data_IF_688877844213
#
_entry.id   IF_688877844213
#
_cell.length_a   1.000
_cell.length_b   1.000
_cell.length_c   1.000
_cell.angle_alpha   90.00
_cell.angle_beta   90.00
_cell.angle_gamma   90.00
#
_symmetry.space_group_name_H-M   'P 1'
#
loop_
_entity.id
_entity.type
_entity.pdbx_description
1 polymer ?
#
# COMPACT_ATOMS: atom_id res chain seq x y z
N UNK A 1 19.12 -9.42 -23.12
CA UNK A 1 18.27 -10.18 -23.41
C UNK A 1 16.18 -9.49 -23.38
N UNK A 2 15.83 -10.06 -24.93
CA UNK A 2 14.96 -9.48 -24.93
C UNK A 2 13.37 -9.71 -23.84
N UNK A 3 12.90 -8.91 -22.70
CA UNK A 3 12.09 -9.85 -21.84
C UNK A 3 10.70 -10.04 -22.50
N UNK A 4 10.06 -11.45 -22.88
CA UNK A 4 9.04 -11.72 -23.53
C UNK A 4 7.76 -11.54 -23.17
N UNK A 5 7.16 -11.00 -22.27
CA UNK A 5 6.62 -9.75 -21.56
C UNK A 5 6.13 -8.84 -22.15
N UNK A 6 7.18 -7.79 -21.75
CA UNK A 6 7.01 -6.46 -22.01
C UNK A 6 7.77 -6.11 -23.39
N UNK A 7 8.56 -7.17 -24.26
CA UNK A 7 9.14 -6.36 -25.59
C UNK A 7 10.72 -6.05 -24.99
N UNK A 8 10.97 -5.18 -23.69
CA UNK A 8 12.42 -4.68 -23.75
C UNK A 8 13.03 -5.21 -23.69
N UNK A 9 14.41 -4.50 -23.86
CA UNK A 9 15.73 -5.10 -23.40
C UNK A 9 16.23 -4.63 -22.18
N UNK A 10 16.37 -6.20 -21.20
CA UNK A 10 16.77 -5.68 -20.19
C UNK A 10 17.74 -6.57 -19.65
N UNK A 11 18.84 -6.69 -18.45
CA UNK A 11 20.05 -7.02 -18.40
C UNK A 11 19.70 -8.51 -17.64
N UNK A 12 20.72 -9.21 -17.83
CA UNK A 12 20.58 -10.73 -17.52
C UNK A 12 20.37 -10.98 -16.09
N UNK A 13 19.38 -11.33 -15.62
CA UNK A 13 18.79 -11.92 -13.62
C UNK A 13 17.65 -12.96 -14.10
N UNK A 14 16.90 -13.29 -13.15
CA UNK A 14 16.24 -13.90 -13.03
C UNK A 14 15.03 -13.22 -13.12
N UNK A 15 14.51 -12.09 -12.84
CA UNK A 15 13.24 -11.17 -13.17
C UNK A 15 13.68 -9.89 -14.38
N UNK A 16 12.47 -9.17 -14.81
CA UNK A 16 12.98 -8.30 -15.92
C UNK A 16 12.66 -7.09 -14.62
N UNK A 17 14.24 -6.24 -14.85
CA UNK A 17 14.43 -4.81 -14.32
C UNK A 17 13.11 -4.08 -14.95
N UNK A 18 12.36 -3.90 -15.61
CA UNK A 18 11.21 -3.10 -16.30
C UNK A 18 10.05 -3.77 -16.33
N UNK A 19 9.66 -4.71 -15.84
CA UNK A 19 8.31 -5.02 -15.53
C UNK A 19 8.22 -6.56 -14.20
N UNK A 20 9.27 -6.56 -13.56
CA UNK A 20 9.51 -7.61 -12.77
C UNK A 20 9.12 -9.13 -13.26
N UNK A 21 8.58 -9.26 -14.76
CA UNK A 21 8.59 -10.64 -14.77
C UNK A 21 9.65 -11.90 -14.84
N UNK A 22 9.70 -12.77 -14.31
CA UNK A 22 10.55 -13.78 -14.40
C UNK A 22 10.97 -14.35 -16.03
N UNK A 23 12.17 -14.22 -15.91
CA UNK A 23 12.82 -14.24 -17.01
C UNK A 23 13.13 -16.27 -17.26
N UNK A 24 12.92 -16.48 -18.00
CA UNK A 24 13.80 -17.93 -18.59
C UNK A 24 14.81 -18.03 -18.15
N UNK A 25 15.34 -18.95 -17.68
CA UNK A 25 16.99 -19.41 -17.18
C UNK A 25 17.35 -19.84 -17.49
N UNK A 26 17.95 -19.81 -18.35
CA UNK A 26 18.88 -20.82 -19.76
C UNK A 26 18.50 -20.98 -20.83
N UNK A 27 19.54 -21.61 -22.23
CA UNK A 27 18.95 -21.84 -23.32
C UNK A 27 17.70 -23.37 -23.55
N UNK A 28 16.87 -22.97 -23.31
CA UNK A 28 15.59 -24.39 -23.39
C UNK A 28 14.61 -23.87 -22.22
N UNK A 29 14.85 -22.60 -21.37
CA UNK A 29 14.22 -22.56 -20.68
C UNK A 29 12.16 -21.61 -21.48
N UNK A 30 11.43 -23.30 -20.46
CA UNK A 30 10.29 -23.03 -21.48
C UNK A 30 9.44 -21.36 -21.17
N UNK A 31 9.35 -20.94 -22.04
CA UNK A 31 8.92 -19.36 -21.98
C UNK A 31 7.68 -19.63 -21.39
N UNK A 32 7.08 -19.16 -20.21
CA UNK A 32 5.63 -19.10 -19.66
C UNK A 32 4.89 -18.52 -20.66
N UNK A 33 3.48 -18.83 -21.09
CA UNK A 33 2.54 -18.70 -21.69
C UNK A 33 2.53 -17.39 -21.83
N UNK A 34 2.44 -16.44 -22.89
CA UNK A 34 2.12 -15.64 -22.65
C UNK A 34 0.47 -14.36 -22.23
N UNK A 35 0.39 -14.91 -21.03
CA UNK A 35 -1.13 -14.65 -20.73
C UNK A 35 -0.44 -12.85 -20.18
N UNK A 36 -0.70 -12.36 -21.22
CA UNK A 36 -0.72 -10.70 -21.59
C UNK A 36 -1.70 -10.10 -20.95
N UNK A 37 -1.67 -9.97 -20.16
CA UNK A 37 -2.37 -9.20 -19.34
C UNK A 37 -1.55 -8.22 -18.30
N UNK A 38 -1.96 -7.00 -17.80
CA UNK A 38 -1.29 -5.86 -17.28
C UNK A 38 -1.49 -6.32 -15.67
N UNK A 39 -2.08 -7.26 -15.47
CA UNK A 39 -2.81 -7.99 -14.27
C UNK A 39 -2.06 -9.75 -14.15
N UNK A 40 -0.19 -9.49 -13.70
CA UNK A 40 0.16 -10.55 -13.06
C UNK A 40 -0.31 -11.29 -11.91
N UNK A 41 -1.26 -11.66 -11.85
CA UNK A 41 -2.17 -12.81 -10.93
C UNK A 41 -1.13 -13.59 -10.20
N UNK A 42 -0.42 -14.11 -10.36
CA UNK A 42 0.96 -15.24 -9.74
C UNK A 42 2.10 -14.18 -8.85
N UNK A 43 1.94 -13.24 -8.91
CA UNK A 43 3.11 -11.88 -8.45
C UNK A 43 2.68 -10.86 -7.81
N UNK A 44 3.03 -10.97 -6.83
CA UNK A 44 2.52 -8.98 -6.49
C UNK A 44 3.49 -7.90 -6.63
N UNK A 45 3.66 -6.81 -7.23
CA UNK A 45 4.97 -6.25 -7.40
C UNK A 45 5.53 -5.47 -6.63
N UNK A 46 5.01 -5.15 -5.31
CA UNK A 46 5.68 -5.43 -4.41
C UNK A 46 6.24 -6.26 -2.87
N UNK A 47 5.74 -7.43 -3.77
CA UNK A 47 6.74 -8.71 -2.98
C UNK A 47 6.17 -9.85 -3.43
N UNK A 48 7.34 -10.39 -5.31
CA UNK A 48 7.14 -11.26 -5.31
C UNK A 48 7.20 -12.81 -5.25
N UNK A 49 7.28 -12.82 -4.05
CA UNK A 49 7.18 -14.08 -3.32
C UNK A 49 5.62 -14.37 -2.65
N UNK A 50 4.67 -13.35 -2.80
CA UNK A 50 3.37 -13.20 -2.68
C UNK A 50 2.62 -13.39 -3.71
N UNK A 51 1.42 -13.95 -3.87
CA UNK A 51 0.57 -14.03 -4.87
C UNK A 51 -0.62 -12.51 -4.77
N UNK A 52 -0.91 -11.93 -5.83
CA UNK A 52 -1.89 -10.64 -5.60
C UNK A 52 -3.34 -11.58 -4.87
N UNK A 53 -3.38 -12.04 -5.01
CA UNK A 53 -4.89 -12.90 -4.34
C UNK A 53 -4.55 -13.57 -2.77
N UNK A 54 -3.23 -13.48 -2.42
CA UNK A 54 -3.18 -13.63 -1.03
C UNK A 54 -3.63 -12.60 -0.31
N UNK A 55 -4.85 -12.86 0.48
CA UNK A 55 -5.12 -11.71 1.82
C UNK A 55 -4.08 -10.88 2.59
N UNK A 56 -2.92 -10.29 2.38
CA UNK A 56 -2.02 -10.20 3.11
C UNK A 56 -2.24 -8.54 3.52
N UNK A 57 -2.58 -8.32 5.22
CA UNK A 57 -2.61 -6.76 5.39
C UNK A 57 -1.55 -6.11 5.42
N UNK A 58 -0.50 -6.49 5.93
CA UNK A 58 0.88 -6.27 6.31
C UNK A 58 1.64 -5.66 4.95
N UNK A 59 1.48 -6.43 3.98
CA UNK A 59 2.04 -6.21 3.12
C UNK A 59 1.26 -5.21 1.75
N UNK A 60 0.03 -5.09 1.65
CA UNK A 60 -1.03 -3.86 1.35
C UNK A 60 -0.89 -2.74 2.10
N UNK A 61 -0.84 -3.04 3.54
CA UNK A 61 -0.88 -1.20 4.46
C UNK A 61 0.92 -0.68 3.95
N UNK A 62 1.65 -1.49 4.31
CA UNK A 62 3.03 -1.78 4.30
C UNK A 62 4.20 -2.05 3.32
N UNK A 63 3.74 -1.12 2.11
CA UNK A 63 4.25 -2.39 0.81
C UNK A 63 5.94 -1.77 1.26
N UNK A 64 6.73 -1.03 2.01
CA UNK A 64 8.56 -1.36 2.11
C UNK A 64 8.45 -1.74 3.35
N UNK A 65 7.97 -2.57 3.89
CA UNK A 65 9.01 -3.78 5.10
C UNK A 65 9.40 -4.54 4.14
N UNK A 66 10.78 -4.48 4.65
CA UNK A 66 11.36 -6.06 4.62
C UNK A 66 11.08 -6.78 5.00
N UNK A 67 11.35 -8.49 4.41
CA UNK A 67 10.61 -9.48 4.78
C UNK A 67 10.43 -9.87 6.13
N UNK A 68 11.85 -9.69 6.90
CA UNK A 68 11.97 -9.94 8.40
C UNK A 68 11.21 -9.20 9.23
N UNK A 69 10.84 -8.09 8.60
CA UNK A 69 10.26 -6.86 8.96
C UNK A 69 8.60 -7.18 9.47
N UNK A 70 8.22 -7.49 8.26
CA UNK A 70 6.94 -7.70 7.88
C UNK A 70 6.46 -9.16 8.29
N UNK A 71 7.60 -9.94 8.78
CA UNK A 71 6.95 -11.41 9.35
C UNK A 71 6.48 -10.87 10.91
N UNK A 72 7.61 -9.74 11.72
CA UNK A 72 7.69 -9.55 12.86
C UNK A 72 6.40 -9.08 12.87
N UNK A 73 5.94 -7.92 12.01
CA UNK A 73 4.85 -7.03 12.16
C UNK A 73 3.63 -7.85 12.28
N UNK A 74 3.43 -9.36 10.87
CA UNK A 74 2.21 -10.30 10.84
C UNK A 74 2.54 -11.01 12.69
N UNK A 75 3.48 -11.06 13.44
CA UNK A 75 3.19 -11.32 14.48
C UNK A 75 3.01 -11.02 15.74
N UNK A 76 3.10 -9.35 15.36
CA UNK A 76 2.76 -8.17 16.67
C UNK A 76 1.25 -7.93 16.34
N UNK A 77 0.71 -8.23 15.18
CA UNK A 77 -0.53 -8.04 14.96
C UNK A 77 -1.65 -9.14 15.42
N UNK A 78 -0.80 -10.30 14.81
CA UNK A 78 -1.52 -12.00 15.55
C UNK A 78 -1.81 -11.73 17.26
N UNK A 79 -0.58 -11.20 18.08
CA UNK A 79 -0.64 -11.21 18.88
C UNK A 79 -1.43 -10.67 19.87
N UNK A 80 -1.05 -9.01 19.23
CA UNK A 80 -1.95 -8.66 19.24
C UNK A 80 -3.51 -8.65 19.64
N UNK A 81 -3.92 -9.30 18.81
CA UNK A 81 -5.25 -9.28 18.26
C UNK A 81 -5.59 -10.23 18.92
N UNK A 82 -4.69 -11.43 19.32
CA UNK A 82 -5.51 -12.36 20.76
C UNK A 82 -5.28 -12.07 21.78
N UNK A 83 -4.19 -11.09 22.46
CA UNK A 83 -4.57 -9.91 23.73
C UNK A 83 -5.41 -9.44 23.69
N UNK A 84 -6.01 -8.81 22.99
CA UNK A 84 -7.58 -8.13 22.70
C UNK A 84 -9.03 -8.95 23.09
N UNK A 85 -8.66 -10.17 21.88
CA UNK A 85 -9.44 -10.75 22.61
C UNK A 85 -9.38 -11.81 23.62
N UNK A 86 -8.80 -12.12 24.20
CA UNK A 86 -8.51 -12.55 25.58
C UNK A 86 -9.13 -11.58 26.76
N UNK A 87 -8.47 -10.48 26.55
CA UNK A 87 -8.90 -9.72 27.49
C UNK A 87 -10.81 -8.93 27.44
N UNK A 88 -11.21 -9.18 25.73
CA UNK A 88 -13.09 -8.56 25.26
C UNK A 88 -13.38 -10.27 25.96
N UNK A 89 -13.21 -11.79 26.14
CA UNK A 89 -13.54 -12.64 26.40
C UNK A 89 -13.42 -12.37 28.06
N UNK A 90 -12.64 -11.70 28.64
CA UNK A 90 -12.73 -11.51 30.10
C UNK A 90 -13.82 -10.89 30.53
N UNK A 91 -14.35 -9.98 29.60
CA UNK A 91 -15.20 -9.31 29.93
C UNK A 91 -14.72 -7.70 30.18
N UNK A 92 -13.37 -7.05 29.96
CA UNK A 92 -12.78 -6.17 29.87
C UNK A 92 -13.19 -5.37 28.95
N UNK A 93 -14.06 -5.42 27.97
CA UNK A 93 -14.72 -4.71 26.53
C UNK A 93 -13.69 -3.27 26.43
N UNK A 94 -14.25 -2.30 27.47
CA UNK A 94 -13.20 -0.90 27.34
C UNK A 94 -11.72 -1.34 27.17
N UNK A 95 -11.01 -2.28 27.79
CA UNK A 95 -9.95 -1.84 27.95
C UNK A 95 -9.26 -3.21 26.51
N UNK A 96 -9.54 -3.84 26.18
CA UNK A 96 -9.97 -4.29 24.77
C UNK A 96 -9.57 -3.26 23.68
N UNK A 97 -10.88 -2.59 23.38
CA UNK A 97 -11.38 -1.40 22.51
C UNK A 97 -10.07 -0.59 22.82
N UNK A 98 -9.16 -0.10 23.89
CA UNK A 98 -8.11 0.82 23.95
C UNK A 98 -6.89 -0.08 23.25
N UNK A 99 -6.57 -1.11 23.93
CA UNK A 99 -5.96 -1.70 23.41
C UNK A 99 -5.63 -2.58 21.67
N UNK A 100 -6.64 -2.47 20.98
CA UNK A 100 -6.52 -2.60 19.84
C UNK A 100 -6.70 -1.35 18.92
N UNK A 101 -7.45 -0.14 19.49
CA UNK A 101 -7.26 0.94 19.46
C UNK A 101 -5.90 1.84 18.80
N UNK A 102 -5.18 0.95 20.14
CA UNK A 102 -3.47 1.61 19.42
C UNK A 102 -2.71 0.99 18.72
N UNK A 103 -3.28 -0.80 18.47
CA UNK A 103 -2.44 -1.61 18.06
C UNK A 103 -2.55 -1.44 16.21
N UNK A 104 -3.08 -0.95 15.27
CA UNK A 104 -2.77 -0.83 14.34
C UNK A 104 -2.03 0.42 14.31
N UNK A 105 -2.05 1.48 15.01
CA UNK A 105 -0.94 3.35 15.08
C UNK A 105 -0.08 2.62 15.54
N UNK A 106 0.37 1.82 16.72
CA UNK A 106 1.37 1.55 16.99
C UNK A 106 2.40 0.48 15.66
N UNK A 107 1.76 -0.63 15.04
CA UNK A 107 2.44 -0.73 13.74
C UNK A 107 2.98 -0.07 12.98
N UNK A 108 1.73 1.23 12.52
CA UNK A 108 1.89 2.11 11.77
C UNK A 108 2.64 3.51 12.29
N UNK A 109 3.31 3.27 13.23
CA UNK A 109 4.33 3.89 14.00
C UNK A 109 5.76 3.57 13.65
N UNK A 110 5.49 2.15 14.08
CA UNK A 110 6.77 1.20 13.90
C UNK A 110 7.36 1.61 12.42
N UNK A 111 6.60 1.34 11.27
CA UNK A 111 6.38 1.53 9.87
C UNK A 111 7.44 2.68 9.52
N UNK A 112 6.65 3.78 10.05
CA UNK A 112 7.10 5.08 9.98
C UNK A 112 8.17 5.55 10.40
N UNK A 113 9.00 4.81 11.55
CA UNK A 113 10.78 4.80 11.42
C UNK A 113 10.92 4.36 10.69
N UNK A 114 10.85 3.14 10.44
CA UNK A 114 11.22 2.19 8.96
C UNK A 114 11.30 3.10 7.64
N UNK A 115 10.39 3.57 7.62
CA UNK A 115 9.80 4.91 6.07
C UNK A 115 10.67 5.89 6.21
N UNK A 116 10.50 6.72 7.16
CA UNK A 116 11.26 7.41 7.38
C UNK A 116 12.91 8.14 7.35
N UNK A 117 13.67 6.47 8.27
CA UNK A 117 14.87 6.11 8.17
C UNK A 117 15.28 6.01 6.70
N UNK A 118 14.22 5.57 5.73
CA UNK A 118 14.56 5.31 4.39
C UNK A 118 14.16 6.10 3.31
N UNK A 119 13.17 7.30 3.61
CA UNK A 119 12.88 8.45 2.92
C UNK A 119 13.15 9.53 3.07
N UNK A 120 13.82 10.99 2.53
CA UNK A 120 13.80 12.35 2.89
C UNK A 120 12.75 12.82 3.33
N UNK A 121 11.84 11.91 3.30
CA UNK A 121 10.36 12.21 4.40
C UNK A 121 10.51 12.50 5.52
N UNK A 122 10.69 14.36 6.15
CA UNK A 122 9.75 14.36 7.13
C UNK A 122 9.11 13.45 7.74
N UNK A 123 9.34 12.34 9.53
CA UNK A 123 8.37 11.90 10.15
C UNK A 123 7.64 12.61 11.00
N UNK A 124 7.58 13.76 10.96
CA UNK A 124 6.48 15.34 11.10
C UNK A 124 5.30 15.05 10.18
N UNK A 125 5.61 15.21 8.86
CA UNK A 125 4.28 15.03 7.68
C UNK A 125 3.73 14.29 8.22
N UNK A 126 4.27 12.87 8.09
CA UNK A 126 3.28 11.65 8.53
C UNK A 126 2.60 11.81 9.48
N UNK A 127 2.98 12.13 11.00
CA UNK A 127 2.73 11.95 12.02
C UNK A 127 1.78 13.53 12.49
N UNK A 128 1.78 14.70 11.50
CA UNK A 128 0.64 15.22 11.52
C UNK A 128 -0.23 15.23 10.63
N UNK A 129 -0.18 13.90 9.53
CA UNK A 129 -1.41 13.54 8.73
C UNK A 129 -2.14 12.67 9.47
N UNK A 130 -1.25 11.60 10.82
CA UNK A 130 -2.36 10.83 11.58
C UNK A 130 -2.65 11.89 12.30
N UNK A 131 -2.13 12.57 13.41
CA UNK A 131 -2.72 13.80 14.38
C UNK A 131 -3.83 14.55 13.77
N UNK A 132 -3.98 14.90 12.95
CA UNK A 132 -5.29 15.55 11.44
C UNK A 132 -6.19 14.89 11.36
N UNK A 133 -6.14 13.61 11.43
CA UNK A 133 -7.13 12.31 11.14
C UNK A 133 -7.62 12.43 12.41
N UNK A 134 -6.94 11.84 13.76
CA UNK A 134 -6.68 11.57 14.92
C UNK A 134 -7.90 12.75 15.35
N UNK A 135 -7.51 13.91 15.33
CA UNK A 135 -8.58 15.47 15.83
C UNK A 135 -9.43 14.93 14.90
N UNK A 136 -10.01 15.12 14.25
CA UNK A 136 -11.23 15.33 13.31
C UNK A 136 -12.29 13.86 13.53
N UNK A 137 -11.66 12.54 13.75
CA UNK A 137 -12.20 11.51 14.16
C UNK A 137 -12.55 11.27 15.34
N UNK A 138 -12.04 12.19 16.98
CA UNK A 138 -12.50 12.98 18.14
C UNK A 138 -13.69 13.27 17.87
N UNK A 139 -13.26 14.90 16.92
CA UNK A 139 -14.75 15.72 16.67
C UNK A 139 -15.43 15.14 16.32
N UNK A 140 -15.69 14.42 15.17
CA UNK A 140 -16.89 13.59 14.26
C UNK A 140 -17.51 12.87 15.82
N UNK A 141 -16.50 11.93 16.35
CA UNK A 141 -17.78 11.10 16.99
C UNK A 141 -17.95 11.69 18.34
N UNK A 142 -17.43 12.48 19.05
CA UNK A 142 -18.28 13.76 20.35
C UNK A 142 -19.28 13.94 19.35
N UNK A 143 -19.10 15.09 18.18
CA UNK A 143 -20.53 16.03 18.04
C UNK A 143 -21.65 15.32 17.46
N UNK A 144 -21.17 13.90 16.99
CA UNK A 144 -22.43 12.96 16.02
C UNK A 144 -23.07 12.21 17.43
N UNK A 145 -22.29 11.88 18.84
CA UNK A 145 -22.51 11.10 19.88
C UNK A 145 -23.78 11.90 20.26
N UNK A 146 -23.82 12.96 20.39
CA UNK A 146 -25.28 13.77 20.70
C UNK A 146 -26.52 13.98 19.94
N UNK A 147 -26.09 13.92 18.70
CA UNK A 147 -27.13 13.70 17.32
C UNK A 147 -28.05 12.67 17.65
N UNK A 148 -27.23 10.98 17.60
CA UNK A 148 -27.71 10.36 17.44
C UNK A 148 -28.30 9.65 18.77
N UNK A 149 -27.97 9.97 19.86
CA UNK A 149 -29.19 9.97 21.40
C UNK A 149 -30.00 10.03 21.33
N UNK A 150 -30.61 11.40 20.40
CA UNK A 150 -31.04 12.17 20.19
C UNK A 150 -32.00 11.60 19.45
N UNK A 151 -31.94 10.79 18.49
CA UNK A 151 -32.36 10.28 17.29
C UNK A 151 -32.69 8.80 17.80
N UNK A 152 -32.45 7.88 18.76
CA UNK A 152 -32.74 7.08 19.08
C UNK A 152 -34.19 6.80 19.42
N UNK A 153 -35.07 7.43 18.72
CA UNK A 153 -36.92 7.68 18.96
C UNK A 153 -37.08 5.81 18.17
N UNK A 154 -37.84 5.30 19.33
CA UNK A 154 -37.93 3.51 19.07
C UNK A 154 -39.50 4.14 17.74
N UNK A 155 -39.15 3.76 16.38
CA UNK A 155 -40.42 3.60 15.94
C UNK A 155 -41.32 2.75 16.11
N UNK A 156 -42.98 3.31 15.65
CA UNK A 156 -43.92 2.69 16.23
C UNK A 156 -43.66 1.13 16.13
N UNK A 157 -43.07 0.69 14.69
CA UNK A 157 -43.01 -0.57 14.58
C UNK A 157 -41.76 -1.77 15.58
N UNK A 158 -41.24 -0.92 16.35
CA UNK A 158 -40.33 -1.18 17.77
C UNK A 158 -38.96 -1.43 16.52
N UNK A 159 -38.57 -0.78 15.21
CA UNK A 159 -37.28 -0.66 14.89
C UNK A 159 -36.83 0.64 14.96
N UNK A 160 -35.30 0.73 14.35
CA UNK A 160 -34.57 1.99 14.67
C UNK A 160 -35.09 2.94 13.23
N UNK A 161 -35.68 4.52 13.51
CA UNK A 161 -36.34 5.42 12.65
C UNK A 161 -35.50 5.49 11.45
N UNK A 162 -36.03 5.44 10.70
CA UNK A 162 -35.28 5.69 9.53
C UNK A 162 -34.74 6.66 9.27
N UNK A 163 -34.90 8.11 10.09
CA UNK A 163 -33.85 9.24 10.12
C UNK A 163 -32.58 8.59 10.93
N UNK A 164 -32.46 7.71 11.91
CA UNK A 164 -31.07 7.16 12.38
C UNK A 164 -30.85 6.17 11.41
N UNK A 165 -31.16 5.43 10.86
CA UNK A 165 -30.48 4.46 10.08
C UNK A 165 -30.07 5.20 8.60
N UNK A 166 -30.60 6.30 8.02
CA UNK A 166 -29.61 7.08 6.77
C UNK A 166 -28.58 7.84 7.51
N UNK A 167 -28.74 8.51 8.93
CA UNK A 167 -27.75 9.57 9.31
C UNK A 167 -26.34 8.18 9.96
N UNK A 168 -26.79 7.50 10.35
CA UNK A 168 -26.07 6.30 11.11
C UNK A 168 -25.08 5.47 10.23
N UNK A 169 -25.94 4.70 8.88
CA UNK A 169 -25.87 4.52 7.74
C UNK A 169 -25.12 4.72 6.83
N UNK A 170 -25.27 5.98 6.33
CA UNK A 170 -25.24 6.90 5.21
C UNK A 170 -24.44 7.67 5.47
N UNK A 171 -24.59 9.01 6.30
CA UNK A 171 -24.13 10.26 6.20
C UNK A 171 -22.90 9.98 7.11
N UNK A 172 -22.82 9.75 8.20
CA UNK A 172 -21.72 9.43 9.13
C UNK A 172 -20.72 8.86 8.34
N UNK A 173 -20.46 7.04 7.82
CA UNK A 173 -19.52 7.23 6.99
C UNK A 173 -19.09 7.61 5.61
N UNK A 174 -19.69 8.60 5.43
CA UNK A 174 -19.16 9.53 3.94
C UNK A 174 -18.73 10.36 4.56
N UNK A 175 -19.37 11.26 5.49
CA UNK A 175 -18.67 12.43 6.21
C UNK A 175 -17.49 11.98 6.84
N UNK A 176 -17.49 10.80 7.58
CA UNK A 176 -16.18 10.29 8.38
C UNK A 176 -15.13 10.17 7.24
N UNK A 177 -15.44 9.54 5.83
CA UNK A 177 -14.56 9.73 4.83
C UNK A 177 -14.50 11.28 3.98
N UNK A 178 -15.41 12.15 4.11
CA UNK A 178 -14.39 12.98 3.95
C UNK A 178 -13.24 13.97 4.46
N UNK A 179 -13.65 13.60 5.92
CA UNK A 179 -12.86 13.93 7.18
C UNK A 179 -11.82 13.45 6.78
N UNK A 180 -11.39 12.21 6.88
CA UNK A 180 -10.47 11.31 6.48
C UNK A 180 -9.59 11.75 5.41
N UNK A 181 -10.00 12.54 4.98
CA UNK A 181 -9.01 12.79 3.09
C UNK A 181 -8.84 14.16 3.17
N UNK A 182 -8.62 15.29 4.59
CA UNK A 182 -8.83 16.57 4.99
C UNK A 182 -6.93 16.41 4.72
N UNK A 183 -6.61 15.43 5.53
CA UNK A 183 -4.95 15.85 5.89
C UNK A 183 -4.61 15.06 4.65
N UNK A 184 -4.45 14.06 4.09
CA UNK A 184 -3.85 13.71 2.83
C UNK A 184 -4.09 15.08 1.63
N UNK A 185 -5.31 15.71 1.46
CA UNK A 185 -5.51 16.61 0.53
C UNK A 185 -4.80 17.55 0.46
N UNK A 186 -4.56 18.45 2.20
CA UNK A 186 -4.19 19.86 2.25
C UNK A 186 -2.55 18.87 2.10
N UNK A 187 -2.09 18.34 2.25
CA UNK A 187 -0.84 17.96 1.36
C UNK A 187 -0.16 17.74 0.48
N UNK A 188 -1.37 17.20 -0.73
CA UNK A 188 -1.66 17.42 -2.10
C UNK A 188 -1.34 18.42 -2.53
N UNK A 189 -1.81 19.58 -1.93
CA UNK A 189 -2.00 20.83 -2.41
C UNK A 189 -0.53 21.71 -1.67
N UNK A 190 -0.27 21.31 -0.46
CA UNK A 190 1.17 22.23 -0.24
C UNK A 190 2.05 21.32 -0.88
N UNK A 191 2.52 20.55 -0.66
CA UNK A 191 3.65 19.95 -1.06
C UNK A 191 3.51 18.80 -2.28
N UNK A 192 3.96 19.75 -3.19
CA UNK A 192 4.03 18.61 -4.73
C UNK A 192 5.29 17.79 -5.14
N UNK A 193 6.21 17.96 -3.68
CA UNK A 193 7.36 17.05 -4.42
C UNK A 193 6.75 15.57 -4.10
N UNK A 194 5.82 15.12 -3.01
CA UNK A 194 4.97 13.73 -2.85
C UNK A 194 4.12 13.88 -4.39
N UNK A 195 4.90 13.16 -4.98
CA UNK A 195 4.21 12.70 -6.76
C UNK A 195 4.25 11.37 -6.73
N UNK A 196 4.45 10.42 -5.96
CA UNK A 196 4.36 9.20 -5.87
C UNK A 196 2.88 8.67 -5.52
N UNK A 197 2.13 7.12 -6.17
CA UNK A 197 1.06 6.34 -5.70
C UNK A 197 1.10 6.13 -4.09
N UNK A 198 3.02 5.76 -4.17
CA UNK A 198 2.85 5.18 -2.51
C UNK A 198 2.54 6.30 -1.72
N UNK A 199 3.22 7.08 -2.00
CA UNK A 199 2.85 8.40 -0.98
C UNK A 199 1.21 8.94 -0.45
N UNK A 200 0.52 8.80 -1.32
CA UNK A 200 -0.88 8.92 -1.48
C UNK A 200 -1.47 8.03 -0.43
N UNK A 201 -1.02 6.28 -0.77
CA UNK A 201 -1.59 5.34 -0.08
C UNK A 201 -1.34 5.86 1.26
N UNK A 202 0.13 6.13 1.63
CA UNK A 202 0.92 6.06 2.95
C UNK A 202 0.07 7.21 3.90
N UNK A 203 -0.04 7.86 3.23
CA UNK A 203 -1.16 9.67 4.18
C UNK A 203 -2.00 9.29 3.88
N UNK A 204 -3.54 8.24 3.22
CA UNK A 204 -4.57 8.05 3.27
C UNK A 204 -4.63 7.18 4.59
N UNK A 205 -3.99 6.02 4.73
CA UNK A 205 -3.59 5.18 5.72
C UNK A 205 -3.48 5.72 6.97
N UNK A 206 -2.38 6.58 6.73
CA UNK A 206 -2.23 7.16 8.29
C UNK A 206 -3.23 8.23 8.77
N UNK A 207 -4.26 8.84 8.11
CA UNK A 207 -4.91 9.93 8.73
C UNK A 207 -6.24 8.76 8.97
N UNK A 208 -6.71 7.76 7.93
CA UNK A 208 -7.94 6.86 8.16
C UNK A 208 -7.64 6.26 9.77
N UNK A 209 -6.52 5.57 10.23
CA UNK A 209 -5.42 5.17 11.47
C UNK A 209 -6.00 5.82 12.25
N UNK A 210 -5.18 7.32 12.31
CA UNK A 210 -5.46 8.17 13.44
C UNK A 210 -6.77 8.79 13.75
N UNK A 211 -7.51 8.38 12.39
CA UNK A 211 -9.25 8.79 12.49
C UNK A 211 -10.19 7.33 13.25
N UNK A 212 -9.81 6.45 13.08
CA UNK A 212 -9.91 5.67 13.69
C UNK A 212 -10.04 5.29 15.08
N UNK A 213 -8.69 5.10 15.47
CA UNK A 213 -7.96 5.14 16.90
C UNK A 213 -8.87 6.30 17.82
N UNK A 214 -8.89 7.91 17.00
CA UNK A 214 -9.76 8.15 18.36
C UNK A 214 -11.14 8.09 18.12
N UNK A 215 -12.03 7.65 17.25
CA UNK A 215 -13.18 7.28 17.30
C UNK A 215 -13.29 5.95 18.40
N UNK A 216 -12.51 4.67 18.38
CA UNK A 216 -12.29 3.77 18.95
C UNK A 216 -12.06 4.20 20.65
N UNK A 217 -11.36 5.32 20.90
CA UNK A 217 -11.29 5.20 22.35
C UNK A 217 -12.20 5.96 22.75
N UNK A 218 -12.98 7.24 22.07
CA UNK A 218 -14.17 8.02 22.23
C UNK A 218 -15.29 6.87 22.73
N UNK A 219 -15.35 5.64 21.83
CA UNK A 219 -16.42 5.04 21.85
C UNK A 219 -16.25 4.18 23.47
N UNK A 220 -14.96 3.85 23.00
CA UNK A 220 -14.11 3.11 24.86
C UNK A 220 -14.84 3.93 25.74
N UNK A 221 -14.55 5.13 25.94
CA UNK A 221 -14.84 5.80 27.04
C UNK A 221 -16.33 6.48 26.86
N UNK A 222 -17.15 5.95 26.53
CA UNK A 222 -18.34 5.97 26.28
C UNK A 222 -19.34 4.83 27.11
N UNK A 223 -18.22 3.79 26.40
CA UNK A 223 -18.90 2.22 27.38
C UNK A 223 -18.29 2.58 28.73
N UNK A 224 -17.54 3.02 29.02
CA UNK A 224 -17.07 3.47 30.48
C UNK A 224 -18.13 4.35 31.62
N UNK A 225 -18.25 5.14 30.67
CA UNK A 225 -19.22 6.29 31.40
C UNK A 225 -20.37 5.82 31.45
N UNK A 226 -21.08 4.46 30.64
CA UNK A 226 -22.67 4.45 30.32
C UNK A 226 -22.73 3.46 31.41
N UNK A 227 -23.90 3.07 31.73
CA UNK A 227 -24.69 2.16 32.38
C UNK A 227 -23.85 0.90 31.79
N UNK A 228 -23.86 -0.07 32.41
CA UNK A 228 -23.12 -1.44 32.57
C UNK A 228 -23.66 -2.05 32.26
N UNK A 229 -24.24 -2.38 30.84
CA UNK A 229 -24.51 -3.64 30.31
C UNK A 229 -24.11 -4.76 30.76
N UNK A 230 -24.51 -5.64 32.21
CA UNK A 230 -23.81 -7.15 32.76
C UNK A 230 -24.53 -8.20 32.10
N UNK A 231 -25.68 -8.17 31.38
CA UNK A 231 -26.08 -8.86 30.81
C UNK A 231 -25.41 -9.44 29.32
N UNK A 232 -25.15 -10.47 28.98
CA UNK A 232 -24.80 -11.13 27.49
C UNK A 232 -23.71 -11.80 27.51
N UNK A 233 -23.97 -13.23 26.19
CA UNK A 233 -22.81 -14.14 25.63
C UNK A 233 -21.37 -13.57 25.76
N UNK A 234 -20.30 -14.38 25.58
CA UNK A 234 -19.07 -14.11 25.78
C UNK A 234 -19.37 -13.21 23.91
N UNK A 235 -19.72 -13.78 23.02
CA UNK A 235 -19.89 -13.12 21.30
C UNK A 235 -20.22 -11.96 21.51
N UNK A 236 -21.44 -11.42 22.59
CA UNK A 236 -22.00 -10.30 22.55
C UNK A 236 -20.98 -8.78 22.97
N UNK A 237 -19.85 -9.49 23.23
CA UNK A 237 -18.32 -8.48 23.92
C UNK A 237 -17.47 -8.66 22.63
N UNK A 238 -16.68 -9.73 22.20
CA UNK A 238 -15.96 -9.98 21.08
C UNK A 238 -15.95 -9.56 20.63
N UNK A 239 -17.40 -10.05 19.56
CA UNK A 239 -17.46 -9.78 18.24
C UNK A 239 -17.71 -8.24 17.97
N UNK A 240 -18.19 -7.32 18.69
CA UNK A 240 -18.26 -5.81 18.27
C UNK A 240 -16.47 -5.47 18.53
N UNK A 241 -15.66 -6.00 19.59
CA UNK A 241 -14.87 -5.74 19.75
C UNK A 241 -13.88 -5.89 18.76
N UNK A 242 -14.08 -6.79 18.25
CA UNK A 242 -13.54 -7.39 17.24
C UNK A 242 -13.47 -6.39 15.67
N UNK A 243 -15.08 -5.46 15.84
CA UNK A 243 -15.41 -4.84 14.51
C UNK A 243 -14.68 -3.37 14.69
N UNK A 244 -15.02 -3.07 16.19
CA UNK A 244 -14.25 -1.70 16.28
C UNK A 244 -12.85 -1.26 16.14
N UNK A 245 -11.77 -2.51 16.67
CA UNK A 245 -10.78 -1.94 16.81
C UNK A 245 -9.74 -2.73 15.83
N UNK A 246 -10.17 -3.83 15.09
CA UNK A 246 -9.56 -4.07 13.98
C UNK A 246 -10.74 -3.68 12.44
N UNK A 247 -11.68 -4.44 12.46
CA UNK A 247 -12.01 -4.47 10.87
C UNK A 247 -12.58 -2.44 10.72
N UNK A 248 -12.77 -1.97 11.94
CA UNK A 248 -13.38 -0.86 11.23
C UNK A 248 -11.87 0.08 10.71
N UNK A 249 -10.82 0.19 11.57
CA UNK A 249 -9.46 0.41 10.73
C UNK A 249 -9.25 0.36 9.60
N UNK A 250 -9.17 -1.03 9.36
CA UNK A 250 -8.49 -1.82 7.96
C UNK A 250 -9.69 -1.25 7.15
N UNK A 251 -10.83 -1.08 7.25
CA UNK A 251 -11.84 -1.10 6.21
C UNK A 251 -11.26 0.80 5.72
N UNK A 252 -11.16 1.36 6.62
CA UNK A 252 -10.81 2.93 6.84
C UNK A 252 -10.05 3.05 5.73
N UNK A 253 -8.56 2.55 6.69
CA UNK A 253 -7.00 2.67 6.12
C UNK A 253 -7.71 2.06 4.37
N UNK A 254 -8.18 0.76 4.52
CA UNK A 254 -8.29 0.64 2.93
C UNK A 254 -8.85 1.40 1.93
N UNK A 255 -10.23 1.89 2.32
CA UNK A 255 -10.71 3.04 1.57
C UNK A 255 -9.97 4.08 1.35
N UNK A 256 -9.66 4.90 2.29
CA UNK A 256 -9.23 6.30 2.14
C UNK A 256 -7.32 6.06 1.58
N UNK A 257 -6.87 4.41 1.10
CA UNK A 257 -5.55 4.66 0.96
C UNK A 257 -5.87 4.33 -0.25
N UNK A 258 -7.12 3.62 -1.16
CA UNK A 258 -7.46 3.46 -2.41
C UNK A 258 -7.58 4.66 -3.34
N UNK A 259 -8.91 5.46 -2.37
CA UNK A 259 -8.60 6.78 -2.57
C UNK A 259 -7.95 8.63 -3.47
N UNK A 260 -6.83 7.78 -2.09
CA UNK A 260 -5.65 8.83 -2.21
C UNK A 260 -4.64 8.40 -2.99
N UNK A 261 -4.09 6.76 -3.32
CA UNK A 261 -3.70 6.16 -4.32
C UNK A 261 -4.16 7.05 -6.22
N UNK A 262 -5.32 6.95 -5.91
CA UNK A 262 -5.95 7.14 -7.11
C UNK A 262 -6.01 9.00 -7.64
N UNK A 263 -5.84 9.53 -6.24
CA UNK A 263 -5.98 11.12 -6.62
C UNK A 263 -4.20 11.31 -7.00
N UNK A 264 -3.22 10.82 -6.27
CA UNK A 264 -1.63 10.40 -6.46
C UNK A 264 -1.64 10.51 -7.79
N UNK A 265 -2.16 9.23 -8.38
CA UNK A 265 -1.90 8.63 -9.81
C UNK A 265 -2.07 9.97 -10.81
N UNK A 266 -2.59 10.92 -10.55
CA UNK A 266 -3.11 11.86 -11.37
C UNK A 266 -2.02 13.48 -11.42
N UNK A 267 -0.74 13.18 -10.45
CA UNK A 267 0.14 13.54 -10.80
C UNK A 267 1.46 12.93 -11.45
N UNK A 268 1.17 11.85 -11.47
CA UNK A 268 2.17 10.98 -12.76
C UNK A 268 2.32 11.94 -14.22
N UNK A 269 3.07 12.29 -14.76
CA UNK A 269 3.38 13.11 -15.87
C UNK A 269 3.12 11.83 -17.01
N UNK A 270 3.13 10.55 -16.68
CA UNK A 270 3.29 9.45 -17.60
C UNK A 270 1.74 8.93 -17.78
N UNK A 271 0.92 8.71 -16.59
CA UNK A 271 -0.26 8.60 -16.78
C UNK A 271 -1.00 9.89 -17.69
N UNK A 272 -1.03 10.67 -17.24
CA UNK A 272 -1.45 11.67 -17.72
C UNK A 272 -1.61 11.93 -19.42
N UNK A 273 -0.61 10.92 -19.81
CA UNK A 273 -0.79 10.48 -21.34
C UNK A 273 -1.65 9.18 -21.60
N UNK A 274 -2.35 8.51 -20.61
CA UNK A 274 -3.24 7.85 -20.67
C UNK A 274 -4.88 8.21 -19.86
N UNK A 275 -5.45 8.86 -20.46
CA UNK A 275 -6.60 9.75 -20.12
C UNK A 275 -7.77 8.48 -19.14
N UNK A 276 -8.06 7.05 -20.31
CA UNK A 276 -8.91 6.12 -19.57
C UNK A 276 -8.36 5.65 -18.52
N UNK A 277 -7.44 5.61 -17.95
CA UNK A 277 -7.25 5.18 -16.42
C UNK A 277 -7.24 6.46 -15.42
N UNK A 278 -6.74 7.30 -15.86
CA UNK A 278 -7.02 8.96 -15.26
C UNK A 278 -8.63 8.93 -14.63
N UNK A 279 -9.39 8.48 -15.63
CA UNK A 279 -10.84 8.72 -15.26
C UNK A 279 -11.48 7.77 -15.23
N UNK A 280 -10.92 6.82 -14.97
CA UNK A 280 -11.75 5.81 -14.53
C UNK A 280 -11.55 5.61 -13.48
N UNK A 281 -9.94 5.54 -12.60
CA UNK A 281 -9.25 5.32 -11.54
C UNK A 281 -9.70 5.76 -10.14
N UNK A 282 -10.15 7.35 -10.43
CA UNK A 282 -10.80 7.94 -9.03
C UNK A 282 -12.60 7.70 -9.40
N UNK A 283 -13.13 7.97 -9.99
CA UNK A 283 -14.33 7.46 -9.82
C UNK A 283 -15.03 6.11 -9.56
N UNK A 284 -14.27 5.01 -9.66
CA UNK A 284 -13.60 3.86 -9.55
C UNK A 284 -13.67 3.64 -7.35
N UNK A 285 -12.71 4.48 -7.13
CA UNK A 285 -12.23 4.50 -6.21
C UNK A 285 -13.02 4.62 -4.51
N UNK A 286 -13.75 6.09 -5.50
CA UNK A 286 -14.85 6.98 -4.64
C UNK A 286 -15.86 5.75 -4.66
N UNK A 287 -16.52 5.31 -5.48
CA UNK A 287 -17.22 4.28 -5.42
C UNK A 287 -17.44 2.97 -4.63
N UNK A 288 -16.19 2.50 -4.46
CA UNK A 288 -16.04 1.20 -3.93
C UNK A 288 -15.55 1.85 -2.24
N UNK A 289 -15.63 2.58 -1.60
CA UNK A 289 -14.82 3.48 -0.69
C UNK A 289 -16.17 3.53 -0.17
N UNK A 290 -16.98 4.50 -0.99
CA UNK A 290 -18.29 4.87 -0.24
C UNK A 290 -19.19 3.42 -0.16
N UNK A 291 -19.19 2.14 -1.12
CA UNK A 291 -20.35 1.20 -1.41
C UNK A 291 -19.86 0.18 0.15
N UNK A 292 -18.46 0.29 0.60
CA UNK A 292 -17.75 -0.45 1.17
C UNK A 292 -17.49 0.09 2.48
N UNK A 293 -18.16 1.29 3.11
CA UNK A 293 -18.65 1.62 4.48
C UNK A 293 -19.84 1.68 4.11
N UNK A 294 -20.76 1.95 3.61
CA UNK A 294 -22.54 2.53 3.64
C UNK A 294 -23.17 0.81 3.52
N UNK A 295 -22.56 0.03 2.46
CA UNK A 295 -22.96 -1.25 2.74
C UNK A 295 -22.89 -2.17 4.16
N UNK A 296 -22.08 -2.07 5.28
CA UNK A 296 -22.22 -3.04 6.27
C UNK A 296 -22.71 -2.20 7.36
N UNK A 297 -22.63 -0.68 7.18
CA UNK A 297 -23.52 0.11 8.53
C UNK A 297 -24.96 0.24 7.97
N UNK A 298 -25.32 -0.04 6.49
CA UNK A 298 -26.59 -0.19 6.33
C UNK A 298 -27.49 -1.15 6.96
N UNK A 299 -26.70 -2.66 5.97
CA UNK A 299 -26.72 -4.22 6.62
C UNK A 299 -26.74 -4.03 8.19
N UNK A 300 -26.11 -3.55 8.95
CA UNK A 300 -25.69 -3.74 10.02
C UNK A 300 -27.43 -3.42 11.15
N UNK A 301 -27.83 -1.79 10.54
CA UNK A 301 -28.60 -1.47 10.93
C UNK A 301 -30.43 -2.20 10.43
N UNK A 302 -30.27 -2.77 9.46
CA UNK A 302 -31.32 -3.52 8.81
C UNK A 302 -31.66 -4.98 9.20
N UNK A 303 -30.34 -5.42 9.61
CA UNK A 303 -30.44 -7.12 10.00
C UNK A 303 -29.68 -7.26 11.26
N UNK A 304 -30.49 -6.87 12.31
CA UNK A 304 -29.26 -6.74 13.74
C UNK A 304 -28.72 -8.02 14.10
N UNK A 305 -27.86 -8.18 14.63
CA UNK A 305 -27.30 -9.11 14.78
C UNK A 305 -25.36 -9.19 14.85
N UNK A 306 -24.72 -9.22 16.05
CA UNK A 306 -23.56 -9.40 16.15
C UNK A 306 -22.59 -10.10 14.73
N UNK A 307 -22.73 -11.73 14.84
CA UNK A 307 -22.18 -12.14 14.06
C UNK A 307 -22.33 -11.54 12.77
N UNK A 308 -23.64 -11.25 12.52
CA UNK A 308 -23.77 -10.65 10.96
C UNK A 308 -22.85 -9.08 10.71
N UNK A 309 -23.16 -8.68 11.29
CA UNK A 309 -22.43 -7.35 11.41
C UNK A 309 -20.93 -7.23 11.23
N UNK A 310 -20.51 -8.40 11.86
CA UNK A 310 -19.21 -9.07 12.26
C UNK A 310 -18.80 -9.42 10.74
N UNK A 311 -19.29 -10.29 10.13
CA UNK A 311 -18.92 -10.39 8.58
C UNK A 311 -18.94 -9.62 7.60
N UNK A 312 -20.09 -8.84 7.34
CA UNK A 312 -20.28 -7.27 6.76
C UNK A 312 -19.20 -6.78 6.64
N UNK A 313 -19.04 -6.39 7.56
CA UNK A 313 -17.57 -5.53 8.04
C UNK A 313 -16.29 -6.15 8.04
N UNK A 314 -16.09 -7.53 7.99
CA UNK A 314 -14.86 -8.20 7.57
C UNK A 314 -15.07 -8.79 6.19
N UNK A 315 -15.98 -8.65 5.29
CA UNK A 315 -16.25 -9.10 3.99
C UNK A 315 -16.01 -7.49 3.27
N UNK A 316 -16.56 -6.28 3.61
CA UNK A 316 -16.25 -5.02 3.19
C UNK A 316 -14.39 -4.68 3.60
N UNK A 317 -13.75 -5.14 4.94
CA UNK A 317 -12.36 -4.84 4.65
C UNK A 317 -11.43 -5.45 3.72
N UNK A 318 -11.95 -6.61 4.14
CA UNK A 318 -11.35 -7.55 2.83
C UNK A 318 -10.93 -7.59 1.15
N UNK A 319 -12.55 -7.13 1.29
CA UNK A 319 -12.57 -6.49 -0.39
C UNK A 319 -12.00 -4.92 -0.43
N UNK A 320 -12.22 -3.95 0.11
CA UNK A 320 -11.87 -2.78 -0.01
C UNK A 320 -9.68 -3.15 0.06
N UNK A 321 -9.58 -3.63 0.80
CA UNK A 321 -7.61 -3.82 1.31
C UNK A 321 -7.44 -4.89 -0.07
N UNK A 322 -8.06 -5.98 0.02
CA UNK A 322 -7.41 -6.47 -2.08
C UNK A 322 -7.81 -5.11 -3.06
N UNK A 323 -9.08 -4.76 -2.98
CA UNK A 323 -8.34 -3.55 -4.45
C UNK A 323 -7.55 -2.49 -3.88
N UNK A 324 -7.74 -1.67 -2.58
CA UNK A 324 -6.09 -1.26 -2.45
C UNK A 324 -4.78 -1.92 -2.89
N UNK A 325 -4.61 -3.11 -2.78
CA UNK A 325 -4.07 -4.50 -3.25
C UNK A 325 -3.04 -4.06 -4.59
N UNK A 326 -4.69 -4.34 -5.86
CA UNK A 326 -5.00 -4.36 -6.59
C UNK A 326 -4.28 -3.04 -7.38
N UNK A 327 -4.84 -1.76 -7.08
CA UNK A 327 -4.83 -0.53 -7.57
C UNK A 327 -2.99 -0.42 -6.97
N UNK A 328 -2.31 -0.83 -5.98
CA UNK A 328 -0.80 -0.80 -5.67
C UNK A 328 0.07 -1.45 -6.58
N UNK A 329 -0.46 -2.49 -7.13
CA UNK A 329 0.09 -3.29 -7.75
C UNK A 329 0.27 -2.78 -9.43
N UNK A 330 -0.73 -2.29 -9.91
CA UNK A 330 -1.32 -1.71 -11.30
C UNK A 330 -0.34 -0.56 -11.23
N UNK A 331 -0.25 0.39 -10.19
CA UNK A 331 0.55 1.73 -10.09
C UNK A 331 1.99 1.55 -9.99
N UNK A 332 2.41 0.26 -9.12
CA UNK A 332 4.00 0.01 -9.40
C UNK A 332 4.45 -0.72 -11.18
N UNK A 333 3.81 -1.56 -11.32
CA UNK A 333 3.67 -2.22 -13.17
C UNK A 333 3.90 -0.64 -13.85
N UNK A 334 2.82 0.13 -13.95
CA UNK A 334 2.76 1.03 -14.68
C UNK A 334 4.40 1.94 -14.43
N UNK A 335 5.00 2.33 -13.42
CA UNK A 335 5.77 3.13 -13.25
C UNK A 335 7.21 2.02 -13.58
N UNK A 336 6.96 0.81 -13.03
CA UNK A 336 8.10 0.13 -14.07
C UNK A 336 8.26 0.37 -15.22
N UNK A 337 7.47 0.45 -16.36
CA UNK A 337 7.31 0.83 -17.67
C UNK A 337 7.90 2.23 -17.96
N UNK A 338 8.40 2.95 -17.14
CA UNK A 338 9.03 4.24 -17.49
C UNK A 338 10.42 4.49 -17.29
N UNK A 339 11.27 3.61 -17.19
CA UNK A 339 12.52 3.40 -16.06
C UNK A 339 13.60 3.74 -17.36
N UNK A 340 13.46 4.48 -17.97
CA UNK A 340 14.88 5.24 -18.83
C UNK A 340 16.49 4.56 -18.43
N UNK A 341 17.42 4.00 -18.87
CA UNK A 341 18.39 3.74 -18.79
C UNK A 341 19.12 2.89 -18.01
N UNK A 342 20.11 2.30 -18.35
CA UNK A 342 20.96 0.81 -17.70
C UNK A 342 22.33 1.30 -17.15
N UNK A 343 21.96 2.48 -16.78
CA UNK A 343 23.40 3.65 -16.46
C UNK A 343 24.20 3.37 -14.87
N UNK A 344 23.36 3.53 -13.98
CA UNK A 344 23.48 3.00 -12.28
C UNK A 344 23.01 1.65 -11.95
N UNK A 345 24.10 1.14 -10.92
CA UNK A 345 23.43 0.14 -10.51
C UNK A 345 23.36 0.34 -9.17
N UNK A 346 22.52 -0.44 -8.57
CA UNK A 346 22.45 -0.02 -7.12
C UNK A 346 22.55 -1.34 -6.21
N UNK A 347 22.27 -1.41 -4.93
CA UNK A 347 22.24 -2.64 -4.28
C UNK A 347 20.88 -3.06 -3.38
N UNK A 348 20.30 -4.16 -4.33
CA UNK A 348 18.80 -4.13 -3.69
C UNK A 348 18.72 -4.10 -2.06
N UNK A 349 17.90 -3.70 -1.57
CA UNK A 349 17.28 -3.84 0.24
C UNK A 349 17.07 -5.20 -0.01
N UNK A 350 16.34 -5.69 -0.28
CA UNK A 350 15.93 -7.06 -0.22
C UNK A 350 17.11 -8.48 -0.33
N UNK A 351 17.49 -8.43 -1.17
CA UNK A 351 18.51 -9.80 -1.63
C UNK A 351 19.95 -8.96 -1.38
N UNK A 352 20.58 -7.89 -0.79
CA UNK A 352 21.69 -7.57 -1.14
C UNK A 352 22.60 -7.08 -2.59
N UNK A 353 22.11 -8.08 -3.38
CA UNK A 353 22.54 -7.97 -5.02
C UNK A 353 22.95 -6.95 -5.69
N UNK A 354 24.05 -6.78 -6.41
CA UNK A 354 24.20 -5.20 -6.87
C UNK A 354 22.68 -5.55 -7.98
N UNK A 355 22.00 -4.77 -8.89
CA UNK A 355 21.32 -4.81 -10.14
C UNK A 355 21.06 -3.39 -10.36
N UNK A 356 20.73 -3.43 -11.81
CA UNK A 356 20.57 -1.77 -12.20
C UNK A 356 19.34 -1.04 -11.70
N UNK A 357 19.41 0.15 -11.57
CA UNK A 357 18.39 1.01 -10.74
C UNK A 357 17.30 1.27 -12.15
N UNK A 358 16.73 0.34 -12.28
CA UNK A 358 15.49 -0.37 -12.27
C UNK A 358 14.08 -0.11 -11.94
N UNK A 359 12.91 -0.51 -12.19
CA UNK A 359 11.46 -0.69 -11.47
C UNK A 359 11.71 -1.22 -10.30
N UNK A 360 12.34 -2.86 -11.31
CA UNK A 360 12.26 -3.72 -10.38
C UNK A 360 13.93 -4.48 -10.46
N UNK A 361 14.39 -5.47 -9.50
CA UNK A 361 15.33 -5.97 -9.14
C UNK A 361 15.45 -7.22 -9.80
N UNK A 362 16.30 -7.43 -10.93
CA UNK A 362 16.89 -8.12 -11.80
C UNK A 362 16.96 -9.77 -11.42
N UNK A 363 17.29 -9.63 -10.11
CA UNK A 363 17.55 -10.93 -9.21
C UNK A 363 16.61 -11.33 -8.33
N UNK A 364 15.98 -10.40 -7.64
CA UNK A 364 14.33 -10.79 -6.56
C UNK A 364 13.39 -10.95 -7.31
N UNK A 365 13.06 -9.71 -8.07
CA UNK A 365 12.01 -9.48 -9.16
C UNK A 365 10.97 -8.11 -8.07
N UNK A 366 11.60 -7.89 -6.81
CA UNK A 366 11.22 -6.94 -5.84
C UNK A 366 11.30 -5.39 -6.68
N UNK A 367 10.30 -4.67 -6.46
CA UNK A 367 10.08 -3.25 -6.81
C UNK A 367 11.11 -2.66 -5.99
N UNK A 368 12.01 -2.12 -6.64
CA UNK A 368 12.96 -1.33 -6.13
C UNK A 368 12.43 -0.15 -5.35
N UNK A 369 11.40 0.77 -6.14
CA UNK A 369 10.92 1.63 -5.11
C UNK A 369 9.56 1.79 -4.60
N UNK A 370 9.23 0.19 -3.98
CA UNK A 370 8.55 -0.20 -2.69
C UNK A 370 9.29 -0.58 -1.71
N UNK A 371 10.74 -0.71 -2.04
CA UNK A 371 12.28 -1.06 -0.81
C UNK A 371 12.63 0.40 -0.51
N UNK A 372 12.94 0.11 0.97
CA UNK A 372 13.35 0.60 1.95
C UNK A 372 14.79 1.86 0.98
N UNK A 373 14.96 3.66 0.80
CA UNK A 373 15.91 3.41 0.14
C UNK A 373 17.04 3.57 0.86
N UNK A 374 17.25 3.51 2.26
CA UNK A 374 18.57 2.98 3.23
C UNK A 374 19.29 1.92 2.66
N UNK A 375 18.78 0.72 2.02
CA UNK A 375 19.60 0.01 1.32
C UNK A 375 19.98 0.09 0.31
N UNK A 376 19.63 1.12 -0.81
CA UNK A 376 19.93 1.31 -1.94
C UNK A 376 21.25 2.24 -2.23
N UNK A 377 22.40 1.44 -1.81
CA UNK A 377 23.58 2.58 -1.69
C UNK A 377 23.64 2.47 -3.16
N UNK A 378 23.68 3.52 -4.06
CA UNK A 378 24.54 3.87 -5.68
C UNK A 378 25.49 3.91 -5.21
N UNK A 379 26.27 2.49 -6.67
CA UNK A 379 27.64 1.96 -6.45
C UNK A 379 27.93 2.77 -7.55
N UNK A 380 29.20 4.00 -7.77
CA UNK A 380 29.68 4.04 -9.03
C UNK A 380 29.82 3.31 -10.03
N UNK A 381 29.23 3.40 -11.16
CA UNK A 381 30.13 2.35 -12.22
C UNK A 381 31.13 2.06 -12.42
N UNK A 382 31.63 1.10 -12.36
CA UNK A 382 33.14 0.51 -12.15
C UNK A 382 33.96 1.58 -13.26
N UNK A 383 35.02 2.33 -12.86
CA UNK A 383 35.72 3.47 -13.81
C UNK A 383 36.08 2.22 -14.94
N UNK A 384 35.46 2.95 -16.47
CA UNK A 384 36.46 1.83 -17.15
C UNK A 384 37.55 2.45 -17.18
N UNK A 385 38.45 1.06 -17.46
CA UNK A 385 39.87 1.59 -17.31
C UNK A 385 39.98 2.76 -18.20
N UNK A 386 40.72 3.63 -18.24
CA UNK A 386 41.23 4.67 -19.25
C UNK A 386 41.19 4.07 -20.38
N UNK A 387 40.97 4.14 -21.56
CA UNK A 387 41.09 3.78 -22.70
C UNK A 387 42.33 3.74 -23.04
N UNK A 388 43.27 2.48 -23.10
CA UNK A 388 44.21 2.43 -23.62
C UNK A 388 44.68 3.57 -24.44
N UNK A 389 46.00 4.63 -23.96
CA UNK A 389 46.23 5.19 -24.74
C UNK A 389 46.64 5.03 -26.53
N UNK A 390 46.94 6.07 -26.86
CA UNK A 390 47.46 5.22 -28.29
C UNK A 390 49.15 5.36 -28.57
N UNK A 391 49.61 4.76 -26.87
CA UNK A 391 50.98 4.37 -26.67
C UNK A 391 51.18 3.08 -27.33
N UNK A 392 50.03 2.24 -26.93
CA UNK A 392 50.07 0.55 -27.72
C UNK A 392 49.74 0.30 -28.64
N UNK A 393 49.82 1.35 -30.15
CA UNK A 393 49.20 0.95 -31.69
C UNK A 393 50.39 0.27 -32.10
N UNK A 394 50.94 -1.13 -32.62
CA UNK A 394 51.98 -1.36 -32.93
C UNK A 394 52.35 -0.90 -33.99
N UNK A 395 53.78 -0.56 -34.29
CA UNK A 395 54.15 0.14 -35.13
C UNK A 395 53.80 -0.12 -36.74
N UNK A 396 53.80 1.12 -37.22
CA UNK A 396 53.38 0.79 -38.85
C UNK A 396 54.12 -0.22 -39.81
N UNK A 397 53.29 -0.90 -40.22
CA UNK A 397 54.04 -2.19 -41.03
C UNK A 397 54.73 -1.62 -42.03
N UNK A 398 56.15 -2.07 -42.74
CA UNK A 398 56.75 -1.04 -43.24
C UNK A 398 55.96 -1.50 -44.93
N UNK A 399 55.77 -0.96 -45.80
CA UNK A 399 55.63 -1.33 -47.02
C UNK A 399 56.42 -2.11 -47.91
N UNK A 400 56.35 -3.23 -48.76
CA UNK A 400 56.72 -4.10 -49.19
C UNK A 400 57.97 -3.43 -50.20
N UNK A 401 58.98 -3.12 -50.06
CA UNK A 401 60.31 -2.82 -51.08
C UNK A 401 59.60 -3.47 -52.50
N UNK A 402 59.27 -2.59 -53.52
CA UNK A 402 59.30 -2.81 -54.54
C UNK A 402 60.50 -3.39 -55.52
N UNK A 403 60.97 -4.83 -55.73
CA UNK A 403 61.76 -5.10 -56.54
C UNK A 403 61.71 -4.44 -57.84
N UNK A 404 62.64 -3.75 -58.37
CA UNK A 404 63.15 -3.12 -59.41
C UNK A 404 63.24 -4.50 -60.57
N UNK A 405 63.19 -4.06 -61.69
CA UNK A 405 62.28 -4.69 -63.17
C UNK A 405 64.19 -4.91 -63.58
N UNK A 406 64.28 -6.26 -63.64
CA UNK A 406 65.45 -6.62 -63.81
C UNK A 406 65.67 -6.60 -65.82
N UNK A 407 66.89 -5.85 -66.21
CA UNK A 407 66.27 -6.24 -67.48
C UNK A 407 67.60 -7.15 -68.40
N UNK A 408 66.12 -8.05 -69.16
CA UNK A 408 66.75 -8.62 -69.93
C UNK A 408 67.76 -8.07 -71.46
N UNK A 409 68.21 -9.11 -71.60
CA UNK A 409 69.14 -8.90 -72.60
C UNK A 409 69.33 -10.09 -73.23
N UNK A 410 68.84 -10.06 -74.77
CA UNK A 410 69.01 -11.27 -76.14
C UNK A 410 68.18 -12.14 -75.87
#
# INVERSE_FOLDING_TARGET
>A
MRCPHCGRETPPGAYCGFCGARLPQGEGGEVPPRHGGRMRAHAYAADPRESLFTPAVISTLFPHLPPRRATLARWVLLIGVLVALGVALGRYAPIAIVLGAVLLPILYLIYFVDVAVYEDEPVIVLALTFIAGAVLGAALSLGFYRVLIGQRGLSLSGGPSASYVVLNAVVLPLLGQLLMLVGPLALYFIRPRFNDILDGLVFGVASALGFAAAQSVVYAWQIISGPLQRGGGVFDWALPTLRVTLLTPLLYAGATGLICAAIWLRRDPHVRQRPRTLATALPFALLAAAVGQVAPSLLTDLIPGETRSFIWYLLAAAGLLFLARVGLHVGLLEKGAEAEGIATMVRCPTCQRLTPDLAFCAECGMALRASPKRGVRRVAPPETPPAAGPADAPPPVAPPESAGPEGGAQ
#
